data_IF_693956528867
#
_entry.id   IF_693956528867
#
_cell.length_a   1.000
_cell.length_b   1.000
_cell.length_c   1.000
_cell.angle_alpha   90.00
_cell.angle_beta   90.00
_cell.angle_gamma   90.00
#
_symmetry.space_group_name_H-M   'P 1'
#
loop_
_entity.id
_entity.type
_entity.pdbx_description
1 polymer ?
#
# COMPACT_ATOMS: atom_id res chain seq x y z
N UNK A 1 10.02 23.48 26.73
CA UNK A 1 9.17 22.66 26.76
C UNK A 1 8.55 21.89 25.69
N UNK A 2 8.72 20.61 25.59
CA UNK A 2 9.11 19.42 24.50
C UNK A 2 7.54 19.67 23.78
N UNK A 3 6.82 19.65 22.69
CA UNK A 3 6.05 19.70 22.20
C UNK A 3 6.10 18.53 21.54
N UNK A 4 5.28 17.08 21.49
CA UNK A 4 5.10 15.86 20.95
C UNK A 4 5.05 16.03 19.54
N UNK A 5 6.03 15.43 18.93
CA UNK A 5 5.95 15.34 17.31
C UNK A 5 4.59 14.97 16.50
N UNK A 6 3.67 14.25 17.23
CA UNK A 6 1.98 13.74 16.96
C UNK A 6 1.13 14.62 16.69
N UNK A 7 1.61 15.89 17.03
CA UNK A 7 0.26 16.22 16.60
C UNK A 7 0.43 17.28 15.23
N UNK A 8 1.87 17.86 15.12
CA UNK A 8 1.80 18.07 13.50
C UNK A 8 1.16 17.49 12.10
N UNK A 9 1.92 16.01 12.52
CA UNK A 9 1.44 15.18 11.32
C UNK A 9 -0.06 14.99 10.86
N UNK A 10 -0.37 14.85 12.11
CA UNK A 10 -1.70 14.65 12.39
C UNK A 10 -2.73 15.96 11.56
N UNK A 11 -2.03 17.01 12.15
CA UNK A 11 -2.60 18.51 11.57
C UNK A 11 -2.41 18.44 10.14
N UNK A 12 -1.73 18.06 9.74
CA UNK A 12 -1.18 18.31 8.16
C UNK A 12 -2.39 16.98 7.54
N UNK A 13 -2.26 16.00 8.09
CA UNK A 13 -3.36 14.75 7.41
C UNK A 13 -4.39 15.14 7.47
N UNK A 14 -5.34 15.96 8.64
CA UNK A 14 -6.75 15.93 8.49
C UNK A 14 -6.80 17.64 8.09
N UNK A 15 -6.18 18.24 7.60
CA UNK A 15 -6.15 19.50 6.60
C UNK A 15 -6.11 19.10 5.06
N UNK A 16 -5.41 17.94 4.89
CA UNK A 16 -5.71 17.07 3.57
C UNK A 16 -6.82 15.76 3.64
N UNK A 17 -7.84 16.10 4.54
CA UNK A 17 -9.18 15.53 4.85
C UNK A 17 -9.84 15.53 3.64
N UNK A 18 -10.21 16.65 3.43
CA UNK A 18 -11.21 17.04 2.49
C UNK A 18 -10.99 16.14 1.03
N UNK A 19 -9.82 15.73 0.17
CA UNK A 19 -9.25 15.20 -0.44
C UNK A 19 -9.36 13.77 -0.26
N UNK A 20 -8.96 12.92 0.66
CA UNK A 20 -9.17 11.77 1.41
C UNK A 20 -10.95 11.37 1.21
N UNK A 21 -11.85 12.31 1.61
CA UNK A 21 -13.10 11.91 1.50
C UNK A 21 -13.66 12.36 -0.01
N UNK A 22 -13.12 12.98 -0.98
CA UNK A 22 -13.34 12.96 -2.25
C UNK A 22 -12.82 11.48 -2.90
N UNK A 23 -11.62 10.96 -2.50
CA UNK A 23 -11.11 9.67 -3.07
C UNK A 23 -11.94 8.52 -2.89
N UNK A 24 -12.53 8.75 -1.22
CA UNK A 24 -13.58 7.78 -0.71
C UNK A 24 -14.77 7.02 -1.43
N UNK A 25 -15.24 8.55 -1.69
CA UNK A 25 -16.42 8.77 -2.47
C UNK A 25 -16.34 7.95 -3.99
N UNK A 26 -15.34 8.50 -4.71
CA UNK A 26 -14.81 7.75 -6.05
C UNK A 26 -14.69 5.98 -5.72
N UNK A 27 -13.98 5.88 -4.80
CA UNK A 27 -13.45 4.28 -4.49
C UNK A 27 -14.68 3.35 -3.93
N UNK A 28 -15.73 4.43 -3.68
CA UNK A 28 -17.30 3.85 -3.32
C UNK A 28 -18.10 3.36 -4.68
N UNK A 29 -18.08 4.05 -5.32
CA UNK A 29 -18.55 4.31 -6.89
C UNK A 29 -17.61 2.51 -7.95
N UNK A 30 -16.51 2.91 -7.48
CA UNK A 30 -16.01 2.11 -8.18
C UNK A 30 -15.86 0.55 -7.81
N UNK A 31 -16.00 0.25 -6.36
CA UNK A 31 -16.17 -0.77 -5.71
C UNK A 31 -17.96 -1.34 -5.58
N UNK A 32 -18.51 -0.38 -6.16
CA UNK A 32 -19.99 -1.09 -6.51
C UNK A 32 -20.53 -0.86 -8.25
N UNK A 33 -19.17 -0.35 -9.07
CA UNK A 33 -19.28 -1.09 -10.57
C UNK A 33 -18.60 -2.12 -10.52
N UNK A 34 -17.55 -2.71 -9.70
CA UNK A 34 -17.00 -3.99 -9.92
C UNK A 34 -18.10 -4.74 -9.40
N UNK A 35 -19.62 -4.98 -8.63
CA UNK A 35 -20.43 -5.81 -8.95
C UNK A 35 -21.25 -6.01 -10.08
N UNK A 36 -20.46 -4.97 -10.89
CA UNK A 36 -21.49 -5.27 -13.08
C UNK A 36 -20.62 -6.19 -13.13
N UNK A 37 -19.58 -7.14 -13.35
CA UNK A 37 -18.80 -8.16 -13.29
C UNK A 37 -19.92 -9.59 -13.60
N UNK A 38 -20.20 -9.45 -11.45
CA UNK A 38 -21.00 -11.24 -11.38
C UNK A 38 -21.62 -10.65 -12.36
N UNK A 39 -23.12 -9.75 -11.76
CA UNK A 39 -24.12 -9.37 -12.23
C UNK A 39 -24.23 -9.50 -14.30
N UNK A 40 -23.03 -9.22 -14.62
CA UNK A 40 -23.35 -10.04 -16.07
C UNK A 40 -23.31 -11.14 -16.47
N UNK A 41 -22.44 -12.34 -15.52
CA UNK A 41 -22.11 -13.63 -15.84
C UNK A 41 -23.66 -14.06 -15.24
N UNK A 42 -24.24 -13.34 -14.39
CA UNK A 42 -25.48 -13.63 -14.31
C UNK A 42 -26.87 -13.68 -15.13
N UNK A 43 -26.81 -12.51 -15.86
CA UNK A 43 -27.67 -12.31 -16.89
C UNK A 43 -26.96 -12.84 -17.86
N UNK A 44 -26.16 -13.23 -18.29
CA UNK A 44 -26.10 -14.28 -19.07
C UNK A 44 -26.51 -15.62 -19.34
N UNK A 45 -25.75 -16.09 -17.77
CA UNK A 45 -26.30 -17.21 -17.54
C UNK A 45 -28.11 -17.67 -17.74
N UNK A 46 -28.85 -16.67 -16.93
CA UNK A 46 -30.61 -16.81 -17.35
C UNK A 46 -31.27 -16.61 -18.36
N UNK A 47 -30.71 -15.27 -19.11
CA UNK A 47 -31.39 -14.70 -20.28
C UNK A 47 -30.56 -15.71 -21.57
N UNK A 48 -29.01 -15.47 -21.99
CA UNK A 48 -28.04 -15.87 -23.05
C UNK A 48 -28.81 -17.57 -23.28
N UNK A 49 -28.70 -18.26 -22.58
CA UNK A 49 -28.64 -20.02 -22.41
C UNK A 49 -30.56 -20.38 -22.45
N UNK A 50 -30.81 -19.62 -21.81
CA UNK A 50 -32.54 -19.86 -21.75
C UNK A 50 -33.15 -19.33 -23.19
N UNK A 51 -32.97 -17.85 -23.79
CA UNK A 51 -33.46 -17.78 -24.66
C UNK A 51 -32.92 -17.49 -26.25
N UNK A 52 -31.37 -18.12 -26.82
CA UNK A 52 -30.86 -18.44 -27.80
C UNK A 52 -30.69 -17.21 -28.48
N UNK A 53 -31.41 -15.85 -27.90
CA UNK A 53 -31.53 -14.77 -28.54
C UNK A 53 -29.77 -14.05 -29.04
N UNK A 54 -29.25 -14.04 -29.93
CA UNK A 54 -28.39 -12.97 -29.95
C UNK A 54 -28.29 -11.64 -29.84
N UNK A 55 -29.48 -11.07 -30.43
CA UNK A 55 -29.91 -9.43 -29.71
C UNK A 55 -29.61 -9.20 -28.57
N UNK A 56 -29.74 -9.73 -27.67
CA UNK A 56 -29.94 -9.59 -26.21
C UNK A 56 -28.20 -9.45 -25.58
N UNK A 57 -27.59 -10.25 -26.51
CA UNK A 57 -26.07 -10.69 -26.23
C UNK A 57 -25.43 -9.42 -26.55
N UNK A 58 -25.22 -8.90 -27.88
CA UNK A 58 -25.29 -7.55 -28.03
C UNK A 58 -25.75 -6.55 -27.50
N UNK A 59 -26.67 -5.84 -26.88
CA UNK A 59 -26.95 -5.18 -26.13
C UNK A 59 -26.00 -5.09 -25.18
N UNK A 60 -26.53 -6.60 -23.91
CA UNK A 60 -25.60 -6.48 -22.58
C UNK A 60 -24.03 -6.39 -23.22
N UNK A 61 -23.71 -6.70 -23.53
CA UNK A 61 -22.28 -6.15 -24.06
C UNK A 61 -21.84 -5.17 -24.60
N UNK A 62 -22.52 -4.12 -25.05
CA UNK A 62 -22.32 -2.82 -25.23
C UNK A 62 -22.57 -1.76 -24.09
N UNK A 63 -23.19 -2.22 -23.07
CA UNK A 63 -23.80 -2.26 -21.51
C UNK A 63 -22.62 -1.75 -20.79
N UNK A 64 -21.81 -3.36 -21.06
CA UNK A 64 -20.57 -3.54 -20.30
C UNK A 64 -19.76 -2.95 -20.52
N UNK A 65 -18.97 -2.52 -21.60
CA UNK A 65 -18.46 -1.67 -22.59
C UNK A 65 -18.27 -0.43 -22.25
N UNK A 66 -19.43 0.33 -22.07
CA UNK A 66 -20.03 1.57 -21.03
C UNK A 66 -19.38 1.59 -20.02
N UNK A 67 -20.12 0.34 -18.87
CA UNK A 67 -19.82 0.46 -17.85
C UNK A 67 -17.84 0.47 -17.29
N UNK A 68 -17.12 -0.76 -18.12
CA UNK A 68 -16.19 -0.68 -17.95
C UNK A 68 -15.58 0.49 -17.89
N UNK A 69 -16.03 1.30 -19.17
CA UNK A 69 -14.91 2.52 -19.73
C UNK A 69 -15.50 3.40 -18.55
N UNK A 70 -16.69 3.63 -17.69
CA UNK A 70 -17.05 4.41 -16.66
C UNK A 70 -16.30 4.18 -15.50
N UNK A 71 -15.69 2.66 -15.38
CA UNK A 71 -15.21 2.04 -14.27
C UNK A 71 -13.44 3.01 -14.50
N UNK A 72 -13.11 2.73 -16.03
CA UNK A 72 -11.63 3.15 -16.35
C UNK A 72 -11.45 4.95 -15.95
N UNK A 73 -12.45 5.21 -16.47
CA UNK A 73 -12.83 6.89 -15.52
C UNK A 73 -12.63 7.00 -14.94
N UNK A 74 -13.08 6.88 -13.87
CA UNK A 74 -13.51 7.19 -12.41
C UNK A 74 -12.19 6.52 -11.77
N UNK A 75 -11.03 4.90 -11.71
CA UNK A 75 -10.10 4.85 -11.39
C UNK A 75 -9.21 5.88 -11.81
N UNK A 76 -9.27 6.71 -13.34
CA UNK A 76 -7.94 7.44 -13.30
C UNK A 76 -8.17 8.51 -12.83
N UNK A 77 -9.58 8.87 -12.65
CA UNK A 77 -10.32 10.36 -11.48
C UNK A 77 -9.23 10.33 -10.02
N UNK A 78 -9.61 9.44 -10.08
CA UNK A 78 -9.31 8.56 -8.21
C UNK A 78 -8.15 8.94 -8.21
N UNK A 79 -6.82 8.38 -9.44
CA UNK A 79 -5.33 7.83 -8.74
C UNK A 79 -4.87 9.31 -8.97
N UNK A 80 -5.69 10.11 -10.29
CA UNK A 80 -5.36 11.97 -10.60
C UNK A 80 -5.42 12.60 -8.65
N UNK A 81 -6.71 12.47 -7.88
CA UNK A 81 -6.63 12.93 -6.87
C UNK A 81 -5.68 12.61 -5.82
N UNK A 82 -5.34 11.70 -5.73
CA UNK A 82 -4.55 10.99 -5.00
C UNK A 82 -2.79 11.67 -5.10
N UNK A 83 -2.69 11.83 -6.49
CA UNK A 83 -1.63 12.29 -7.04
C UNK A 83 -1.31 13.53 -6.37
N UNK A 84 -2.60 14.54 -6.59
CA UNK A 84 -2.54 15.56 -5.99
C UNK A 84 -2.26 15.89 -4.57
N UNK A 85 -2.88 14.80 -3.93
CA UNK A 85 -3.03 14.93 -2.36
C UNK A 85 -1.59 14.58 -2.15
N UNK A 86 -1.11 14.20 -2.16
CA UNK A 86 0.68 13.56 -2.17
C UNK A 86 1.14 14.98 -2.48
N UNK A 87 1.07 15.24 -3.38
CA UNK A 87 2.14 16.68 -3.99
C UNK A 87 1.70 17.67 -2.58
N UNK A 88 1.03 18.21 -2.31
CA UNK A 88 0.38 18.68 -1.22
C UNK A 88 0.56 18.75 0.17
N UNK A 89 0.89 17.27 0.20
CA UNK A 89 1.49 16.61 1.59
C UNK A 89 2.93 16.36 1.48
N UNK A 90 3.62 16.26 0.11
CA UNK A 90 5.04 16.42 -0.07
C UNK A 90 5.63 17.69 0.12
N UNK A 91 5.31 18.79 -0.52
CA UNK A 91 5.90 19.92 -0.51
C UNK A 91 5.62 20.59 1.17
N UNK A 92 4.72 20.86 1.82
CA UNK A 92 4.29 21.01 2.89
C UNK A 92 5.56 20.37 3.98
N UNK A 93 5.74 18.92 4.10
CA UNK A 93 6.53 17.90 4.87
C UNK A 93 8.29 18.17 4.33
N UNK A 94 8.19 18.57 3.36
CA UNK A 94 9.70 18.65 2.63
C UNK A 94 10.45 19.37 2.85
N UNK A 95 9.92 20.81 3.52
CA UNK A 95 10.56 21.85 3.67
C UNK A 95 10.77 21.72 4.91
N UNK A 96 9.95 21.43 5.90
CA UNK A 96 10.15 21.09 7.03
C UNK A 96 11.02 20.08 7.57
N UNK A 97 11.07 19.08 7.11
CA UNK A 97 12.05 17.98 7.10
C UNK A 97 13.31 17.96 6.78
N UNK A 98 13.51 19.42 5.72
CA UNK A 98 14.59 19.84 5.68
C UNK A 98 15.50 20.25 6.70
N UNK A 99 14.30 21.40 7.13
CA UNK A 99 15.02 22.20 8.52
C UNK A 99 15.27 21.04 9.65
N UNK A 100 14.25 20.18 10.09
CA UNK A 100 14.98 18.77 11.03
C UNK A 100 16.09 18.15 10.42
N UNK A 101 16.29 18.03 9.15
CA UNK A 101 17.88 17.00 9.00
C UNK A 101 18.53 18.01 9.00
N UNK A 102 18.53 19.25 8.97
CA UNK A 102 19.73 20.02 8.77
C UNK A 102 20.04 20.52 10.16
N UNK A 103 19.50 20.53 10.81
CA UNK A 103 19.39 21.09 12.42
C UNK A 103 20.22 19.71 12.91
N UNK A 104 19.67 18.45 12.94
CA UNK A 104 19.98 17.34 13.04
C UNK A 104 21.52 17.21 12.62
N UNK A 105 21.68 17.29 11.28
CA UNK A 105 22.93 17.36 10.85
C UNK A 105 23.94 18.43 11.02
N UNK A 106 23.35 19.39 11.88
CA UNK A 106 24.65 19.98 13.01
C UNK A 106 24.90 19.65 14.00
N UNK A 107 23.99 18.58 14.63
CA UNK A 107 24.30 18.36 16.17
C UNK A 107 24.67 17.06 16.58
N UNK A 108 24.36 15.82 15.26
CA UNK A 108 24.85 14.86 15.18
C UNK A 108 25.61 14.56 13.78
N UNK A 109 26.92 14.37 13.55
CA UNK A 109 27.47 14.25 12.39
C UNK A 109 27.43 12.67 11.93
N UNK A 110 27.38 11.95 12.78
CA UNK A 110 26.92 10.29 12.88
C UNK A 110 25.64 9.91 12.19
N UNK A 111 24.61 10.61 12.69
CA UNK A 111 23.26 9.92 12.49
C UNK A 111 22.81 10.21 10.91
N UNK A 112 21.93 8.78 10.78
CA UNK A 112 21.95 9.19 9.42
C UNK A 112 21.68 10.24 8.81
N UNK A 113 21.55 10.67 7.99
CA UNK A 113 20.88 12.33 7.67
C UNK A 113 19.83 11.98 6.39
N UNK A 114 19.93 10.66 5.85
CA UNK A 114 18.63 10.39 4.53
C UNK A 114 17.69 9.56 4.82
N UNK A 115 17.74 8.66 6.08
CA UNK A 115 16.52 8.10 6.59
C UNK A 115 15.66 9.30 6.21
N UNK A 116 15.28 10.21 7.26
CA UNK A 116 13.57 10.87 7.05
C UNK A 116 13.35 11.37 5.36
N UNK A 117 14.38 11.34 4.69
CA UNK A 117 13.44 11.72 3.31
C UNK A 117 13.66 10.76 2.73
N UNK A 118 14.16 9.71 2.96
CA UNK A 118 13.91 8.38 2.16
C UNK A 118 12.24 7.62 2.46
N UNK A 119 12.05 7.88 3.96
CA UNK A 119 10.73 7.58 4.47
C UNK A 119 9.72 8.69 4.03
N UNK A 120 10.24 9.73 3.73
CA UNK A 120 9.04 10.35 2.49
C UNK A 120 8.92 9.71 1.75
N UNK A 121 9.72 9.65 0.91
CA UNK A 121 9.19 9.12 -0.32
C UNK A 121 8.93 7.68 -0.31
N UNK A 122 9.11 6.73 0.59
CA UNK A 122 7.99 5.82 1.24
C UNK A 122 6.94 6.03 1.65
N UNK A 123 6.35 7.39 2.29
CA UNK A 123 5.53 7.58 2.55
C UNK A 123 4.14 7.98 1.26
N UNK A 124 5.57 8.68 0.14
CA UNK A 124 4.49 9.07 -1.34
C UNK A 124 4.44 8.14 -1.86
N UNK A 125 5.09 7.08 -1.85
CA UNK A 125 5.10 5.39 -2.68
C UNK A 125 3.74 5.09 -2.15
N UNK A 126 3.77 4.86 -0.99
CA UNK A 126 2.86 4.59 -0.49
C UNK A 126 1.27 5.31 -0.88
N UNK A 127 1.01 6.45 -0.71
CA UNK A 127 -0.31 7.36 -1.23
C UNK A 127 -0.31 6.98 -3.07
N UNK A 128 0.82 7.18 -3.53
CA UNK A 128 0.65 7.08 -5.07
C UNK A 128 0.67 5.44 -5.40
N UNK A 129 1.45 4.87 -5.31
CA UNK A 129 1.49 3.39 -5.98
C UNK A 129 0.83 2.32 -5.09
N UNK A 130 0.05 2.64 -3.83
CA UNK A 130 -0.76 1.58 -3.24
C UNK A 130 -1.88 2.01 -2.99
N UNK A 131 -2.36 2.67 -3.47
CA UNK A 131 -3.76 3.28 -3.07
C UNK A 131 -4.47 2.51 -2.72
N UNK A 132 -4.75 1.31 -3.33
CA UNK A 132 -6.00 0.30 -3.36
C UNK A 132 -5.62 0.20 -2.11
N UNK A 133 -4.77 -0.46 -0.90
CA UNK A 133 -4.24 -1.47 -0.32
C UNK A 133 -4.09 -0.55 1.01
N UNK A 134 -4.05 0.88 1.77
CA UNK A 134 -4.29 1.98 2.36
C UNK A 134 -5.73 2.03 2.93
N UNK A 135 -5.83 2.75 1.30
CA UNK A 135 -7.31 3.38 1.23
C UNK A 135 -8.45 2.37 1.75
N UNK A 136 -8.40 0.79 1.12
CA UNK A 136 -9.17 -0.28 1.82
C UNK A 136 -9.26 -0.08 3.17
N UNK A 137 -7.96 0.04 4.54
CA UNK A 137 -8.27 0.20 5.25
C UNK A 137 -9.05 1.25 6.04
N UNK A 138 -8.40 2.36 5.33
CA UNK A 138 -9.62 3.59 6.30
C UNK A 138 -11.07 3.57 5.44
N UNK A 139 -11.47 2.86 4.31
CA UNK A 139 -12.79 2.94 4.41
C UNK A 139 -13.34 1.48 4.35
N UNK A 140 -12.68 0.74 5.28
CA UNK A 140 -13.04 -0.71 5.23
C UNK A 140 -14.53 -0.79 6.67
N UNK A 141 -14.61 0.66 7.01
CA UNK A 141 -15.53 -0.04 8.37
C UNK A 141 -16.99 0.45 7.42
N UNK A 142 -17.25 1.30 6.25
CA UNK A 142 -18.41 1.51 5.58
C UNK A 142 -18.80 0.48 4.36
N UNK A 143 -17.78 0.16 3.76
CA UNK A 143 -17.77 -0.86 2.20
C UNK A 143 -18.09 -2.17 2.63
N UNK A 144 -18.29 -2.28 3.70
CA UNK A 144 -18.32 -4.00 3.78
C UNK A 144 -19.82 -4.47 3.79
N UNK A 145 -20.94 -3.69 4.16
CA UNK A 145 -22.39 -4.39 3.43
C UNK A 145 -22.12 -4.40 2.37
N UNK A 146 -21.88 -3.38 1.43
CA UNK A 146 -22.39 -3.45 -0.26
C UNK A 146 -21.68 -5.14 -0.97
N UNK A 147 -20.69 -5.29 -0.80
CA UNK A 147 -19.93 -6.30 -1.95
C UNK A 147 -20.24 -7.43 -0.97
N UNK A 148 -20.72 -7.50 0.60
CA UNK A 148 -21.23 -8.61 1.28
C UNK A 148 -22.58 -8.54 1.21
N UNK A 149 -23.39 -7.96 0.64
CA UNK A 149 -24.93 -7.88 0.51
C UNK A 149 -25.02 -8.78 -0.96
N UNK A 150 -23.84 -8.29 -1.85
CA UNK A 150 -24.18 -9.38 -3.11
C UNK A 150 -24.15 -10.83 -2.94
N UNK A 151 -22.91 -10.96 -2.45
CA UNK A 151 -22.25 -11.89 -2.38
C UNK A 151 -23.13 -12.73 -1.22
N UNK A 152 -23.86 -12.29 -0.23
CA UNK A 152 -24.62 -13.00 0.89
C UNK A 152 -26.21 -13.27 -0.05
N UNK A 153 -26.72 -12.63 -1.27
CA UNK A 153 -27.95 -12.92 -1.70
C UNK A 153 -27.82 -14.33 -2.56
N UNK A 154 -26.60 -14.35 -3.29
CA UNK A 154 -26.34 -15.67 -3.89
C UNK A 154 -26.33 -16.92 -3.20
N UNK A 155 -25.12 -16.38 -1.78
CA UNK A 155 -24.93 -17.78 -0.64
C UNK A 155 -26.23 -18.01 -0.16
N UNK A 156 -27.70 -17.01 -0.06
CA UNK A 156 -28.74 -17.68 0.83
C UNK A 156 -29.42 -18.82 0.49
N UNK A 157 -29.35 -19.12 -1.07
CA UNK A 157 -29.63 -20.51 -1.11
C UNK A 157 -28.30 -21.73 -0.60
N UNK A 158 -27.34 -21.83 -0.31
CA UNK A 158 -26.75 -22.82 -0.09
C UNK A 158 -26.20 -22.28 1.63
N UNK A 159 -27.10 -23.19 2.12
CA UNK A 159 -27.59 -22.32 4.24
C UNK A 159 -25.55 -23.34 4.43
N UNK A 160 -26.09 -22.66 5.36
CA UNK A 160 -24.62 -22.93 6.80
C UNK A 160 -23.27 -22.87 6.18
N UNK A 161 -23.03 -22.97 5.12
CA UNK A 161 -21.65 -22.89 4.23
C UNK A 161 -21.00 -21.32 4.18
N UNK A 162 -22.13 -20.49 4.92
CA UNK A 162 -21.95 -18.97 4.79
C UNK A 162 -20.65 -18.61 5.26
N UNK A 163 -20.49 -18.92 6.76
CA UNK A 163 -19.21 -18.67 7.47
C UNK A 163 -18.25 -19.59 7.79
N UNK A 164 -17.98 -20.54 6.67
CA UNK A 164 -16.75 -21.39 7.03
C UNK A 164 -15.81 -21.06 6.04
N UNK A 165 -15.88 -20.21 5.03
CA UNK A 165 -15.16 -19.94 3.67
C UNK A 165 -14.59 -18.63 4.33
N UNK A 166 -15.38 -17.45 4.70
CA UNK A 166 -14.44 -16.12 4.99
C UNK A 166 -13.70 -16.27 6.80
N UNK A 167 -14.18 -17.26 7.36
CA UNK A 167 -13.42 -17.72 9.07
C UNK A 167 -12.33 -18.43 8.58
N UNK A 168 -12.35 -19.13 7.77
CA UNK A 168 -11.02 -20.00 7.36
C UNK A 168 -9.97 -18.95 6.50
N UNK A 169 -10.20 -18.13 5.93
CA UNK A 169 -9.57 -17.00 5.06
C UNK A 169 -9.37 -16.12 6.06
N UNK A 170 -9.70 -15.86 6.95
CA UNK A 170 -9.61 -14.50 8.26
C UNK A 170 -8.76 -15.02 8.58
N UNK A 171 -9.31 -16.31 9.18
CA UNK A 171 -7.69 -17.14 10.33
C UNK A 171 -6.26 -17.23 9.44
N UNK A 172 -6.50 -17.52 8.31
CA UNK A 172 -5.33 -17.81 7.13
C UNK A 172 -4.69 -16.50 6.90
N UNK A 173 -5.23 -15.19 7.16
CA UNK A 173 -4.88 -14.09 7.11
C UNK A 173 -4.38 -14.01 7.98
N UNK A 174 -5.02 -13.92 9.23
CA UNK A 174 -4.30 -13.34 10.89
C UNK A 174 -2.98 -14.45 10.70
N UNK A 175 -2.83 -15.32 10.68
CA UNK A 175 -1.93 -16.31 10.79
C UNK A 175 -0.55 -15.96 10.00
N UNK A 176 -0.82 -15.91 8.58
CA UNK A 176 0.25 -15.19 7.81
C UNK A 176 0.54 -13.31 8.20
N UNK A 177 -0.39 -12.78 8.79
CA UNK A 177 0.21 -11.47 9.51
C UNK A 177 1.10 -11.96 10.45
N UNK A 178 0.77 -12.87 11.34
CA UNK A 178 1.67 -12.97 12.62
C UNK A 178 2.92 -14.05 12.07
N UNK A 179 2.73 -14.78 11.15
CA UNK A 179 4.13 -15.48 11.16
C UNK A 179 4.92 -14.33 9.83
N UNK A 180 4.65 -13.61 9.47
CA UNK A 180 5.43 -12.73 8.04
C UNK A 180 5.83 -11.52 9.14
N UNK A 181 4.99 -10.55 10.35
CA UNK A 181 5.33 -9.11 10.70
C UNK A 181 7.00 -8.93 11.30
N UNK A 182 7.03 -10.13 11.98
CA UNK A 182 8.39 -10.09 12.76
C UNK A 182 9.45 -10.39 12.08
N UNK A 183 9.50 -11.31 11.23
CA UNK A 183 10.47 -11.74 9.98
C UNK A 183 10.85 -10.29 9.27
N UNK A 184 9.50 -9.89 8.67
CA UNK A 184 9.56 -8.56 8.12
C UNK A 184 10.37 -7.24 8.57
N UNK A 185 10.07 -6.98 9.68
CA UNK A 185 10.50 -6.08 10.65
C UNK A 185 11.85 -6.16 11.15
N UNK A 186 12.68 -7.19 11.51
CA UNK A 186 14.00 -7.86 11.32
C UNK A 186 15.05 -7.59 10.14
N UNK A 187 13.83 -8.22 8.88
CA UNK A 187 14.89 -8.31 8.16
C UNK A 187 15.30 -6.39 7.38
N UNK A 188 13.95 -5.53 7.47
CA UNK A 188 14.12 -4.55 7.09
C UNK A 188 14.99 -3.51 8.25
N UNK A 189 15.52 -3.69 9.20
CA UNK A 189 16.53 -3.30 10.49
C UNK A 189 17.41 -3.83 10.03
N UNK A 190 17.94 -5.19 9.70
CA UNK A 190 19.66 -5.33 9.26
C UNK A 190 19.62 -4.72 8.01
N UNK A 191 18.45 -4.18 6.98
CA UNK A 191 18.77 -3.54 5.77
C UNK A 191 19.26 -2.00 5.68
N UNK A 192 18.70 -1.74 7.05
CA UNK A 192 18.94 -0.29 7.19
C UNK A 192 20.12 -0.47 7.73
N UNK A 193 20.66 -1.09 8.53
CA UNK A 193 21.93 -1.10 9.07
C UNK A 193 23.25 -1.52 8.57
N UNK A 194 22.87 -2.97 7.04
CA UNK A 194 23.36 -3.11 6.30
C UNK A 194 24.08 -1.76 5.16
N UNK A 195 22.87 -1.01 5.07
CA UNK A 195 22.98 0.51 4.18
C UNK A 195 23.85 1.43 4.82
N UNK A 196 23.33 1.55 6.34
CA UNK A 196 24.38 2.53 6.97
C UNK A 196 25.64 2.62 7.69
N UNK A 197 26.03 1.29 7.11
CA UNK A 197 27.27 0.53 7.03
C UNK A 197 27.74 0.77 5.92
N UNK A 198 27.34 0.34 4.82
CA UNK A 198 28.17 0.55 3.60
C UNK A 198 28.10 2.04 3.29
N UNK A 199 27.55 3.00 3.67
CA UNK A 199 27.61 4.55 3.55
C UNK A 199 28.68 5.08 4.36
N UNK A 200 28.75 4.62 5.58
CA UNK A 200 29.81 4.88 6.45
C UNK A 200 31.70 4.65 5.78
N UNK A 201 31.34 3.21 5.60
CA UNK A 201 32.80 2.57 4.73
C UNK A 201 32.83 3.57 3.67
N UNK A 202 32.28 4.01 2.71
CA UNK A 202 31.95 3.90 1.54
C UNK A 202 32.86 5.45 1.83
N UNK A 203 32.40 6.51 2.39
CA UNK A 203 32.64 7.51 2.31
C UNK A 203 33.97 7.82 2.96
N UNK A 204 34.44 6.77 3.68
CA UNK A 204 35.99 6.67 4.10
C UNK A 204 36.89 5.72 3.24
N UNK A 205 37.09 5.41 2.07
CA UNK A 205 37.08 4.22 1.75
C UNK A 205 38.70 4.59 1.05
N UNK A 206 39.28 5.78 0.39
CA UNK A 206 40.58 6.00 0.59
C UNK A 206 41.56 5.73 1.46
N UNK A 207 41.20 5.50 2.82
CA UNK A 207 41.61 5.22 3.99
C UNK A 207 41.36 3.55 4.37
N UNK A 208 40.79 3.05 3.68
CA UNK A 208 40.17 1.75 4.15
C UNK A 208 41.08 0.93 2.85
N UNK A 209 41.12 1.77 1.71
CA UNK A 209 42.03 0.81 0.68
C UNK A 209 43.17 1.29 1.15
N UNK A 210 43.79 2.25 1.38
CA UNK A 210 45.51 2.66 2.08
C UNK A 210 45.57 1.72 3.65
N UNK A 211 44.65 0.95 3.80
CA UNK A 211 44.74 0.32 5.38
C UNK A 211 44.73 -1.16 4.87
N UNK A 212 44.73 -1.50 3.75
CA UNK A 212 44.51 -2.69 2.97
C UNK A 212 43.29 -3.82 3.59
N UNK A 213 42.05 -2.95 3.93
CA UNK A 213 41.27 -3.57 5.42
C UNK A 213 39.62 -3.84 4.22
N UNK A 214 39.58 -3.78 2.92
CA UNK A 214 38.72 -4.14 2.13
C UNK A 214 38.13 -5.30 2.44
N UNK A 215 38.48 -6.48 2.26
CA UNK A 215 38.10 -7.85 2.59
C UNK A 215 37.85 -8.15 3.90
N UNK A 216 37.99 -7.50 4.80
CA UNK A 216 37.27 -7.79 5.83
C UNK A 216 36.17 -6.97 6.26
N UNK A 217 35.87 -5.58 5.41
CA UNK A 217 34.61 -5.20 5.80
C UNK A 217 33.87 -5.65 4.55
N UNK A 218 33.93 -6.34 3.44
CA UNK A 218 33.36 -7.10 2.64
C UNK A 218 32.47 -8.58 3.24
N UNK A 219 33.52 -8.83 4.04
CA UNK A 219 32.96 -9.81 4.84
C UNK A 219 32.21 -9.78 5.88
N UNK A 220 31.79 -8.69 6.97
CA UNK A 220 31.07 -8.26 7.39
C UNK A 220 30.25 -7.42 6.83
N UNK A 221 30.07 -6.87 5.68
CA UNK A 221 29.04 -6.81 5.00
C UNK A 221 28.23 -7.82 4.23
N UNK A 222 28.79 -8.88 3.82
CA UNK A 222 28.26 -9.84 3.46
C UNK A 222 27.85 -10.96 4.72
N UNK A 223 27.82 -11.04 5.54
CA UNK A 223 27.31 -11.73 6.74
C UNK A 223 26.34 -10.90 6.85
N UNK A 224 26.10 -9.44 7.01
CA UNK A 224 24.82 -9.28 7.18
C UNK A 224 23.84 -8.83 6.32
N UNK A 225 24.26 -8.68 4.95
CA UNK A 225 23.31 -8.93 3.85
C UNK A 225 22.90 -10.39 3.63
N UNK A 226 23.54 -11.47 3.95
CA UNK A 226 22.81 -12.84 4.22
C UNK A 226 21.96 -13.04 5.35
N UNK A 227 22.08 -12.37 6.46
CA UNK A 227 21.13 -12.41 7.45
C UNK A 227 19.88 -11.42 6.82
N UNK A 228 19.76 -10.67 6.03
CA UNK A 228 18.97 -9.92 5.73
C UNK A 228 18.17 -10.71 4.23
N UNK A 229 18.72 -11.49 4.07
CA UNK A 229 18.38 -12.54 2.93
C UNK A 229 17.71 -13.64 3.81
N UNK A 230 18.17 -14.63 4.61
CA UNK A 230 17.33 -15.56 5.62
C UNK A 230 16.46 -15.07 6.16
N UNK A 231 15.77 -13.66 6.54
CA UNK A 231 15.21 -13.18 7.10
C UNK A 231 13.53 -12.92 6.17
N UNK A 232 14.31 -12.68 4.72
CA UNK A 232 13.34 -12.31 3.78
C UNK A 232 12.64 -13.53 3.29
N UNK A 233 13.70 -14.65 3.32
CA UNK A 233 13.46 -16.16 3.01
C UNK A 233 12.18 -16.87 4.00
N UNK A 234 12.49 -16.16 5.20
CA UNK A 234 11.70 -17.00 6.43
C UNK A 234 10.40 -16.23 6.43
N UNK A 235 10.03 -14.95 5.60
CA UNK A 235 8.92 -13.92 5.44
C UNK A 235 8.24 -14.66 4.13
N UNK A 236 8.79 -15.17 3.30
CA UNK A 236 7.97 -15.53 2.25
C UNK A 236 7.64 -17.14 2.21
#
# INVERSE_FOLDING_TARGET
>A
MRTKPKTELTLALKACGGGFAMAGVFSFFINMLMLVSPLYMLQVYDRVLGSRSEATLLMLTIVIIGLLGVMGALELLRSRVLVRISNRIDTRLAERLFEIVYERALRMPQASRSQPLSDLLTLRQFLTGQGDRGFLLFSMPRGRPSTCSSYSCCILCWGSSRYAAPRSWSALAVATEMLTRKPLAQANQEQMLGGQFAETNLRNAQVLEAMGMLPGIRRRWYDRHRKMLTLHAAAS
#
